data_IF_410508396856
#
_entry.id   IF_410508396856
#
_cell.length_a   1.000
_cell.length_b   1.000
_cell.length_c   1.000
_cell.angle_alpha   90.00
_cell.angle_beta   90.00
_cell.angle_gamma   90.00
#
_symmetry.space_group_name_H-M   'P 1'
#
loop_
_entity.id
_entity.type
_entity.pdbx_description
1 polymer ?
#
# COMPACT_ATOMS: atom_id res chain seq x y z
N UNK A 1 19.18 8.16 6.74
CA UNK A 1 20.13 9.44 7.63
C UNK A 1 18.84 10.44 7.26
N UNK A 2 19.54 11.53 8.28
CA UNK A 2 18.04 12.47 7.60
C UNK A 2 18.81 13.40 7.03
N UNK A 3 19.91 12.99 6.26
CA UNK A 3 20.21 13.88 5.05
C UNK A 3 19.61 13.07 3.87
N UNK A 4 19.41 11.42 3.65
CA UNK A 4 19.15 10.93 2.72
C UNK A 4 17.48 11.02 2.86
N UNK A 5 16.63 10.94 3.71
CA UNK A 5 15.39 11.40 4.02
C UNK A 5 15.18 12.72 3.59
N UNK A 6 16.07 14.06 3.78
CA UNK A 6 15.67 15.31 3.02
C UNK A 6 15.78 15.17 1.93
N UNK A 7 16.82 14.23 0.81
CA UNK A 7 16.23 14.75 -0.22
C UNK A 7 15.51 13.47 -1.45
N UNK A 8 15.01 12.28 -0.09
CA UNK A 8 13.77 12.19 -0.46
C UNK A 8 12.24 13.06 -0.19
N UNK A 9 12.48 13.60 0.50
CA UNK A 9 11.05 15.00 0.55
C UNK A 9 11.36 15.43 -0.80
N UNK A 10 12.55 16.48 -0.69
CA UNK A 10 12.95 17.26 -2.07
C UNK A 10 12.24 16.51 -3.40
N UNK A 11 12.49 14.95 -3.75
CA UNK A 11 12.00 14.73 -4.91
C UNK A 11 10.48 14.31 -4.46
N UNK A 12 9.91 14.03 -3.74
CA UNK A 12 8.30 14.19 -3.42
C UNK A 12 8.10 15.43 -3.61
N UNK A 13 8.66 16.33 -3.43
CA UNK A 13 7.99 17.74 -3.47
C UNK A 13 8.40 18.70 -5.12
N UNK A 14 9.44 17.05 -5.73
CA UNK A 14 9.81 18.14 -7.22
C UNK A 14 8.30 17.50 -7.76
N UNK A 15 7.81 15.87 -7.78
CA UNK A 15 6.97 15.05 -8.35
C UNK A 15 5.47 16.39 -8.16
N UNK A 16 5.06 16.36 -6.62
CA UNK A 16 3.89 17.34 -5.97
C UNK A 16 3.70 18.29 -7.06
N UNK A 17 4.73 19.28 -6.87
CA UNK A 17 4.83 20.50 -7.58
C UNK A 17 4.88 20.98 -9.09
N UNK A 18 4.81 19.52 -9.69
CA UNK A 18 4.96 19.51 -11.56
C UNK A 18 6.09 19.48 -11.67
N UNK A 19 7.08 20.07 -11.08
CA UNK A 19 8.54 20.34 -11.57
C UNK A 19 9.30 19.35 -12.51
N UNK A 20 9.26 17.95 -12.12
CA UNK A 20 9.87 17.08 -12.63
C UNK A 20 8.18 15.67 -12.90
N UNK A 21 8.43 14.85 -13.91
CA UNK A 21 8.15 13.82 -13.98
C UNK A 21 8.36 12.52 -13.00
N UNK A 22 7.58 11.33 -12.78
CA UNK A 22 8.14 10.47 -11.96
C UNK A 22 9.70 9.90 -12.50
N UNK A 23 9.48 9.26 -13.44
CA UNK A 23 10.82 9.00 -14.35
C UNK A 23 12.24 9.66 -14.37
N UNK A 24 11.63 11.22 -14.22
CA UNK A 24 12.75 12.06 -13.83
C UNK A 24 13.34 12.38 -12.21
N UNK A 25 13.07 11.49 -11.90
CA UNK A 25 13.44 11.53 -9.58
C UNK A 25 14.44 10.62 -9.70
N UNK A 26 15.26 11.50 -9.14
CA UNK A 26 16.44 10.59 -8.46
C UNK A 26 16.28 9.43 -7.04
N UNK A 27 15.96 8.94 -7.67
CA UNK A 27 16.00 7.24 -6.95
C UNK A 27 16.72 6.14 -6.92
N UNK A 28 17.82 6.24 -7.77
CA UNK A 28 19.01 5.17 -8.07
C UNK A 28 19.48 4.99 -6.92
N UNK A 29 19.79 3.73 -6.28
CA UNK A 29 20.31 3.55 -5.06
C UNK A 29 19.38 3.34 -4.08
N UNK A 30 17.98 3.77 -3.77
CA UNK A 30 17.24 3.57 -2.46
C UNK A 30 17.06 2.97 -2.03
N UNK A 31 17.13 2.73 -0.82
CA UNK A 31 16.73 1.52 -0.17
C UNK A 31 15.28 1.57 0.53
N UNK A 32 14.66 0.12 1.03
CA UNK A 32 13.77 0.07 0.95
C UNK A 32 13.37 1.03 2.33
N UNK A 33 14.07 1.83 3.16
CA UNK A 33 13.62 2.98 3.75
C UNK A 33 13.31 4.10 3.54
N UNK A 34 14.50 4.36 2.64
CA UNK A 34 14.01 5.24 1.71
C UNK A 34 12.57 5.34 0.53
N UNK A 35 12.38 4.65 0.13
CA UNK A 35 11.24 4.31 -0.86
C UNK A 35 10.07 4.38 0.39
N UNK A 36 9.96 3.56 1.17
CA UNK A 36 8.69 3.70 2.35
C UNK A 36 8.66 5.05 2.88
N UNK A 37 9.84 6.34 3.17
CA UNK A 37 9.77 7.76 3.63
C UNK A 37 8.92 8.42 2.53
N UNK A 38 9.78 8.26 1.05
CA UNK A 38 8.85 8.23 -0.08
C UNK A 38 7.03 8.20 -0.71
N UNK A 39 6.43 7.22 -0.12
CA UNK A 39 5.05 6.73 0.00
C UNK A 39 5.18 7.56 1.00
N UNK A 40 5.64 7.51 1.78
CA UNK A 40 4.88 8.19 3.60
C UNK A 40 4.31 9.48 3.39
N UNK A 41 5.35 10.10 2.44
CA UNK A 41 5.58 11.89 1.98
C UNK A 41 4.26 11.85 1.20
N UNK A 42 3.66 11.29 0.44
CA UNK A 42 3.04 11.47 -0.45
C UNK A 42 1.55 11.72 0.22
N UNK A 43 0.71 12.95 -0.72
CA UNK A 43 -0.20 13.38 -0.34
C UNK A 43 -1.18 12.31 -0.29
N UNK A 44 -2.27 12.44 0.79
CA UNK A 44 -3.04 11.95 1.10
C UNK A 44 -4.16 11.47 0.03
N UNK A 45 -4.59 12.46 -0.78
CA UNK A 45 -5.33 12.48 -1.82
C UNK A 45 -4.67 12.65 -3.30
N UNK A 46 -4.69 11.03 -4.02
CA UNK A 46 -3.99 11.60 -5.14
C UNK A 46 -4.71 11.02 -6.49
N UNK A 47 -4.31 11.33 -7.84
CA UNK A 47 -6.03 10.71 -8.65
C UNK A 47 -4.95 9.20 -9.63
N UNK A 48 -5.93 9.17 -9.83
CA UNK A 48 -5.44 7.89 -10.32
C UNK A 48 -4.71 7.71 -11.64
N UNK A 49 -4.56 8.33 -12.29
CA UNK A 49 -3.63 9.50 -13.32
C UNK A 49 -2.63 9.35 -12.15
N UNK A 50 -2.34 10.28 -11.37
CA UNK A 50 -0.91 10.49 -10.94
C UNK A 50 -0.29 8.82 -10.05
N UNK A 51 -1.50 7.97 -9.49
CA UNK A 51 -0.93 6.45 -9.07
C UNK A 51 -0.41 5.88 -10.17
N UNK A 52 -1.16 5.78 -11.06
CA UNK A 52 -0.60 5.07 -12.18
C UNK A 52 0.48 5.92 -12.94
N UNK A 53 1.27 6.85 -12.75
CA UNK A 53 2.31 7.72 -13.40
C UNK A 53 3.39 6.98 -12.39
N UNK A 54 3.18 7.08 -11.07
CA UNK A 54 4.20 6.36 -10.28
C UNK A 54 4.44 4.73 -10.20
N UNK A 55 3.03 3.96 -10.53
CA UNK A 55 3.37 2.67 -10.78
C UNK A 55 3.60 2.00 -12.02
N UNK A 56 3.71 2.77 -12.97
CA UNK A 56 4.74 3.00 -14.30
C UNK A 56 6.00 2.99 -14.19
N UNK A 57 6.30 3.89 -13.62
CA UNK A 57 7.93 4.44 -13.17
C UNK A 57 8.39 3.58 -12.35
N UNK A 58 7.99 3.19 -11.12
CA UNK A 58 8.61 2.48 -10.20
C UNK A 58 8.25 0.69 -9.86
N UNK A 59 7.10 0.17 -10.56
CA UNK A 59 6.53 -0.89 -10.76
C UNK A 59 5.76 -1.43 -9.41
N UNK A 60 5.12 -0.39 -8.80
CA UNK A 60 5.00 -0.57 -7.58
C UNK A 60 4.77 -2.00 -6.92
N UNK A 61 3.41 -2.08 -7.82
CA UNK A 61 2.66 -3.06 -7.70
C UNK A 61 3.00 -4.45 -7.76
N UNK A 62 4.05 -4.62 -8.77
CA UNK A 62 5.10 -5.96 -8.79
C UNK A 62 6.05 -5.94 -7.97
N UNK A 63 6.48 -5.13 -7.19
CA UNK A 63 7.33 -4.89 -6.32
C UNK A 63 7.60 -6.37 -5.34
N UNK A 64 9.08 -6.69 -5.71
CA UNK A 64 9.21 -7.80 -4.64
C UNK A 64 9.48 -7.56 -3.29
N UNK A 65 9.46 -6.19 -2.88
CA UNK A 65 9.17 -6.26 -0.94
C UNK A 65 8.12 -6.05 -0.58
N UNK A 66 8.00 -6.52 0.69
CA UNK A 66 6.94 -6.69 0.82
C UNK A 66 6.22 -5.59 1.82
N UNK A 67 7.21 -5.11 2.47
CA UNK A 67 7.17 -3.59 3.02
C UNK A 67 6.84 -2.80 2.03
N UNK A 68 7.07 -2.29 0.86
CA UNK A 68 7.43 -1.34 0.03
C UNK A 68 5.97 -1.98 -0.84
N UNK A 69 5.00 -3.21 -1.02
CA UNK A 69 3.81 -3.36 -1.48
C UNK A 69 2.69 -2.94 -0.66
N UNK A 70 2.90 -3.56 0.75
CA UNK A 70 2.23 -3.50 1.90
C UNK A 70 1.67 -1.54 1.75
N UNK A 71 2.69 -0.75 2.13
CA UNK A 71 2.82 0.48 1.90
C UNK A 71 2.26 0.91 0.58
N UNK A 72 2.51 0.41 -0.40
CA UNK A 72 1.73 1.07 -1.80
C UNK A 72 0.14 0.78 -1.66
N UNK A 73 -0.14 -0.78 -1.68
CA UNK A 73 -1.39 -0.94 -1.38
C UNK A 73 -2.48 -0.17 -0.27
N UNK A 74 -1.87 0.14 0.66
CA UNK A 74 -2.42 1.05 1.84
C UNK A 74 -2.91 2.20 1.14
N UNK A 75 -2.02 3.14 0.52
CA UNK A 75 -2.44 4.17 -0.21
C UNK A 75 -3.61 3.85 -1.54
N UNK A 76 -3.19 3.04 -2.29
CA UNK A 76 -3.75 2.06 -3.48
C UNK A 76 -5.71 2.28 -2.67
N UNK A 77 -5.52 1.51 -1.60
CA UNK A 77 -6.92 1.29 -1.04
C UNK A 77 -7.96 2.74 -0.81
N UNK A 78 -6.63 3.49 0.11
CA UNK A 78 -7.30 4.98 0.42
C UNK A 78 -8.09 5.98 -1.06
N UNK A 79 -7.18 5.71 -2.47
CA UNK A 79 -7.28 6.05 -3.86
C UNK A 79 -7.93 5.58 -4.19
N UNK A 80 -8.83 4.16 -3.67
CA UNK A 80 -9.52 3.79 -4.68
C UNK A 80 -8.98 3.38 -6.16
N UNK A 81 -7.84 2.80 -5.80
CA UNK A 81 -6.69 2.44 -7.65
C UNK A 81 -6.78 1.37 -7.75
N UNK A 82 -7.58 0.91 -8.59
CA UNK A 82 -8.03 -0.52 -9.00
C UNK A 82 -7.43 -1.26 -9.14
N UNK A 83 -6.51 -1.07 -10.30
CA UNK A 83 -5.13 -2.00 -11.06
C UNK A 83 -4.33 -2.59 -9.70
N UNK A 84 -4.60 -2.11 -8.52
CA UNK A 84 -3.97 -2.76 -7.66
C UNK A 84 -4.94 -4.21 -7.06
N UNK A 85 -6.24 -4.15 -7.47
CA UNK A 85 -7.06 -4.94 -7.00
C UNK A 85 -6.40 -6.62 -6.28
N UNK A 86 -6.17 -7.11 -8.11
CA UNK A 86 -5.30 -8.76 -8.06
C UNK A 86 -3.83 -8.48 -7.30
N UNK A 87 -3.10 -7.52 -7.44
CA UNK A 87 -2.13 -8.08 -6.39
C UNK A 87 -2.37 -7.71 -4.85
N UNK A 88 -3.35 -6.79 -4.01
CA UNK A 88 -3.95 -6.85 -2.97
C UNK A 88 -4.70 -8.16 -2.37
N UNK A 89 -5.08 -9.01 -3.06
CA UNK A 89 -6.01 -10.08 -3.10
C UNK A 89 -4.33 -11.61 -2.65
N UNK A 90 -3.72 -11.64 -3.50
CA UNK A 90 -2.98 -12.12 -3.69
C UNK A 90 -1.68 -11.57 -2.25
N UNK A 91 -1.65 -10.60 -2.40
CA UNK A 91 -0.97 -10.34 -1.38
C UNK A 91 -1.07 -10.97 0.45
N UNK A 92 -2.69 -10.57 0.25
CA UNK A 92 -3.77 -11.16 1.72
C UNK A 92 -3.50 -12.68 1.83
N UNK A 93 -3.74 -12.91 0.65
CA UNK A 93 -3.34 -14.27 1.27
C UNK A 93 -2.13 -15.02 1.00
N UNK A 94 -1.12 -14.43 0.95
CA UNK A 94 0.60 -14.94 0.48
C UNK A 94 0.99 -14.45 2.18
N UNK A 95 1.10 -13.90 2.84
CA UNK A 95 1.16 -12.75 4.02
C UNK A 95 0.28 -12.47 4.66
N UNK A 96 1.07 -13.39 5.80
CA UNK A 96 -0.23 -13.75 7.03
C UNK A 96 0.40 -12.93 8.75
N UNK A 97 1.27 -12.01 8.41
CA UNK A 97 2.17 -11.01 9.28
C UNK A 97 0.81 -10.11 9.52
N UNK A 98 0.46 -10.25 10.76
CA UNK A 98 -0.74 -9.03 11.87
C UNK A 98 0.30 -7.46 11.31
N UNK A 99 1.50 -7.18 11.77
CA UNK A 99 1.52 -6.03 11.15
C UNK A 99 1.31 -5.65 9.32
N UNK A 100 1.55 -6.35 8.50
CA UNK A 100 1.38 -6.16 6.69
C UNK A 100 0.05 -6.39 6.66
N UNK A 101 -0.84 -7.15 7.61
CA UNK A 101 -2.36 -7.09 6.90
C UNK A 101 -3.52 -6.46 7.56
N UNK A 102 -3.17 -6.12 9.06
CA UNK A 102 -4.12 -5.41 9.83
C UNK A 102 -4.62 -3.62 9.21
N UNK A 103 -3.83 -3.25 9.23
CA UNK A 103 -3.51 -2.23 8.27
C UNK A 103 -4.52 -1.88 6.95
N UNK A 104 -4.42 -2.97 6.14
CA UNK A 104 -4.98 -3.43 5.03
C UNK A 104 -6.41 -3.44 5.03
N UNK A 105 -6.93 -4.17 5.96
CA UNK A 105 -8.39 -4.68 6.43
C UNK A 105 -8.94 -3.45 7.21
N UNK A 106 -8.06 -2.78 7.89
CA UNK A 106 -8.78 -1.81 8.67
C UNK A 106 -8.64 -0.82 7.22
N UNK A 107 -8.00 -0.12 6.27
CA UNK A 107 -8.47 1.08 5.39
C UNK A 107 -9.46 0.21 4.58
N UNK A 108 -9.78 -1.06 4.18
CA UNK A 108 -10.90 -1.41 3.59
C UNK A 108 -12.21 -1.25 3.89
N UNK A 109 -11.91 -1.47 5.71
CA UNK A 109 -13.13 -1.28 6.11
C UNK A 109 -14.01 0.14 6.66
N UNK A 110 -13.27 0.94 5.62
CA UNK A 110 -13.41 2.78 6.20
C UNK A 110 -14.71 2.75 5.32
N UNK A 111 -15.37 1.75 4.22
CA UNK A 111 -16.26 2.21 2.92
C UNK A 111 -16.70 0.76 2.84
N UNK A 112 -18.17 0.99 2.38
CA UNK A 112 -18.82 -0.23 1.97
C UNK A 112 -18.49 -1.11 1.58
N UNK A 113 -17.71 -0.47 0.16
CA UNK A 113 -17.37 -1.14 -1.02
C UNK A 113 -16.46 -2.35 -0.83
N UNK A 114 -15.34 -1.44 0.22
CA UNK A 114 -14.20 -1.78 0.66
C UNK A 114 -14.18 -3.10 1.40
N UNK A 115 -15.54 -2.77 2.61
CA UNK A 115 -15.47 -3.93 3.34
C UNK A 115 -15.97 -5.19 2.97
N UNK A 116 -16.59 -5.30 1.44
CA UNK A 116 -17.37 -6.15 0.91
C UNK A 116 -15.95 -6.20 0.33
N UNK A 117 -15.13 -6.30 -0.21
CA UNK A 117 -14.05 -6.60 -0.93
C UNK A 117 -13.16 -7.25 -0.04
N UNK A 118 -12.94 -6.77 1.25
CA UNK A 118 -12.25 -7.37 2.51
C UNK A 118 -12.87 -8.98 3.16
N UNK A 119 -14.15 -9.01 3.10
CA UNK A 119 -14.51 -10.06 3.46
C UNK A 119 -14.56 -10.61 2.62
N UNK A 120 -14.53 -10.61 1.04
CA UNK A 120 -14.60 -11.84 0.35
C UNK A 120 -12.91 -12.23 0.47
N UNK A 121 -11.97 -11.72 0.42
CA UNK A 121 -11.08 -11.99 0.21
C UNK A 121 -10.50 -12.64 1.94
N UNK A 122 -10.84 -12.01 2.58
CA UNK A 122 -10.68 -12.57 4.31
C UNK A 122 -11.27 -14.27 4.59
N UNK A 123 -12.39 -14.23 4.09
CA UNK A 123 -13.17 -15.82 3.74
C UNK A 123 -11.93 -16.85 3.38
N UNK A 124 -11.16 -16.21 2.54
CA UNK A 124 -10.02 -17.40 1.91
C UNK A 124 -8.97 -17.23 2.40
N UNK A 125 -8.56 -16.12 3.01
CA UNK A 125 -7.29 -15.62 3.57
C UNK A 125 -7.53 -16.10 5.30
N UNK A 126 -8.37 -16.37 5.55
CA UNK A 126 -8.45 -16.64 7.25
C UNK A 126 -8.21 -17.76 7.92
N UNK A 127 -8.42 -18.93 6.73
CA UNK A 127 -8.09 -20.17 7.27
C UNK A 127 -6.32 -20.35 7.62
N UNK A 128 -5.46 -19.66 6.91
CA UNK A 128 -3.99 -19.67 6.62
C UNK A 128 -3.40 -18.17 7.57
N UNK A 129 -4.41 -17.99 8.31
CA UNK A 129 -3.26 -16.90 9.42
C UNK A 129 -3.38 -17.46 10.74
N UNK A 130 -2.40 -17.26 10.96
CA UNK A 130 -2.17 -16.97 12.72
C UNK A 130 -3.47 -16.40 13.65
N UNK A 131 -3.74 -16.99 14.96
CA UNK A 131 -4.98 -17.18 15.54
C UNK A 131 -5.11 -15.50 15.99
N UNK A 132 -3.91 -15.10 16.15
CA UNK A 132 -3.56 -13.64 16.74
C UNK A 132 -3.97 -13.02 15.49
N UNK A 133 -3.43 -13.19 14.16
CA UNK A 133 -4.14 -12.46 13.13
C UNK A 133 -5.14 -12.41 12.94
N UNK A 134 -5.76 -13.54 12.98
CA UNK A 134 -7.41 -13.41 12.34
C UNK A 134 -7.85 -12.83 13.49
N UNK A 135 -7.92 -13.17 14.64
CA UNK A 135 -8.75 -12.57 16.07
C UNK A 135 -8.75 -10.91 15.39
N UNK A 136 -7.95 -10.24 15.19
CA UNK A 136 -7.35 -8.72 15.34
C UNK A 136 -8.37 -8.58 14.03
N UNK A 137 -8.18 -9.26 12.31
CA UNK A 137 -9.04 -8.78 11.77
C UNK A 137 -10.58 -9.56 12.09
N UNK A 138 -11.08 -10.20 12.38
CA UNK A 138 -12.06 -10.62 12.86
C UNK A 138 -12.60 -9.17 13.65
N UNK A 139 -11.89 -8.57 14.73
CA UNK A 139 -12.57 -7.54 15.06
C UNK A 139 -12.78 -6.31 14.28
N UNK A 140 -12.39 -6.22 12.97
CA UNK A 140 -12.19 -5.09 12.13
C UNK A 140 -13.28 -4.72 11.38
N UNK A 141 -13.58 -6.39 10.84
CA UNK A 141 -14.66 -6.76 10.23
C UNK A 141 -16.08 -7.04 10.65
N UNK A 142 -16.32 -7.46 11.36
CA UNK A 142 -16.94 -7.96 12.50
C UNK A 142 -17.34 -9.74 12.21
N UNK A 143 -16.32 -10.15 11.78
CA UNK A 143 -16.28 -11.56 11.24
C UNK A 143 -17.09 -12.60 12.11
N UNK A 144 -18.20 -12.92 11.72
CA UNK A 144 -18.95 -14.34 12.24
C UNK A 144 -18.60 -15.31 11.67
N UNK A 145 -18.85 -16.73 11.74
CA UNK A 145 -18.49 -18.03 11.10
C UNK A 145 -20.61 -18.16 10.94
#
# INVERSE_FOLDING_TARGET
SSDAFTLVEEQVAYWVGGDRIATSLEVAGWTTFEWLHFLAQLPQSLTTSQLAELDQAFELTSSGNAEIVHQWLLIAIRNDYLPTRDRLERYLLAIGRRKLVLPLYQAMAETADGRSLAMNIYRQARPGYHPITANSVDAVLGWSE
#
